data_IF_994770195584
#
_entry.id   IF_994770195584
#
_cell.length_a   1.000
_cell.length_b   1.000
_cell.length_c   1.000
_cell.angle_alpha   90.00
_cell.angle_beta   90.00
_cell.angle_gamma   90.00
#
_symmetry.space_group_name_H-M   'P 1'
#
loop_
_entity.id
_entity.type
_entity.pdbx_description
1 polymer ?
#
# COMPACT_ATOMS: atom_id res chain seq x y z
N UNK A 1 26.51 -8.91 -12.13
CA UNK A 1 25.87 -7.93 -12.24
C UNK A 1 25.47 -7.91 -10.23
N UNK A 2 26.10 -6.71 -9.38
CA UNK A 2 26.22 -6.97 -8.00
C UNK A 2 24.90 -7.02 -7.49
N UNK A 3 24.05 -7.68 -6.38
CA UNK A 3 22.93 -7.32 -5.90
C UNK A 3 22.85 -5.59 -5.09
N UNK A 4 21.79 -5.49 -6.20
CA UNK A 4 21.51 -4.07 -5.26
C UNK A 4 20.31 -3.97 -3.90
N UNK A 5 20.94 -3.77 -3.05
CA UNK A 5 20.07 -3.83 -1.87
C UNK A 5 19.40 -2.56 -1.56
N UNK A 6 18.05 -2.71 -1.11
CA UNK A 6 17.34 -1.43 -0.76
C UNK A 6 18.06 -0.72 0.33
N UNK A 7 17.75 0.41 0.95
CA UNK A 7 18.45 1.21 1.77
C UNK A 7 17.54 0.98 3.28
N UNK A 8 16.37 1.08 3.05
CA UNK A 8 15.09 0.86 4.14
C UNK A 8 14.43 -0.57 3.74
N UNK A 9 13.72 -0.76 4.89
CA UNK A 9 12.65 -1.61 4.89
C UNK A 9 11.53 -1.42 5.90
N UNK A 10 10.24 -1.35 5.33
CA UNK A 10 8.76 -1.10 6.14
C UNK A 10 8.21 -1.95 6.49
N UNK A 11 7.10 -2.33 7.28
CA UNK A 11 5.57 -3.29 7.26
C UNK A 11 4.85 -2.51 7.62
N UNK A 12 3.98 -2.64 6.77
CA UNK A 12 2.43 -1.72 7.12
C UNK A 12 1.17 -2.47 6.94
N UNK A 13 0.60 -2.70 7.82
CA UNK A 13 -0.43 -3.75 7.90
C UNK A 13 -2.11 -2.55 8.22
N UNK A 14 -3.47 -2.92 7.55
CA UNK A 14 -4.35 -2.22 7.95
C UNK A 14 -5.27 -2.56 7.74
N UNK A 15 -6.51 -2.78 8.67
CA UNK A 15 -8.13 -2.85 7.90
C UNK A 15 -8.82 -2.08 8.78
N UNK A 16 -9.81 -1.66 7.90
CA UNK A 16 -10.81 -1.36 8.53
C UNK A 16 -12.34 -0.86 7.72
N UNK A 17 -13.34 0.14 8.40
CA UNK A 17 -14.22 0.78 7.38
C UNK A 17 -14.02 1.66 7.57
N UNK A 18 -14.64 2.40 6.05
CA UNK A 18 -14.39 3.93 5.83
C UNK A 18 -15.83 4.28 4.89
N UNK A 19 -16.31 5.03 5.49
CA UNK A 19 -17.41 5.61 5.22
C UNK A 19 -17.05 6.91 3.99
N UNK A 20 -17.49 6.50 2.72
CA UNK A 20 -17.29 7.75 1.35
C UNK A 20 -18.02 8.30 0.96
N UNK A 21 -18.04 9.62 1.70
CA UNK A 21 -18.83 10.96 1.59
C UNK A 21 -20.53 10.48 1.22
N UNK A 22 -20.94 9.57 1.77
CA UNK A 22 -22.29 9.17 1.45
C UNK A 22 -22.58 7.57 2.14
N UNK A 23 -24.04 8.39 3.57
CA UNK A 23 -23.86 7.44 4.23
C UNK A 23 -24.71 5.66 3.93
N UNK A 24 -24.55 5.86 2.72
CA UNK A 24 -24.79 4.47 2.42
C UNK A 24 -23.87 3.32 1.28
N UNK A 25 -22.70 4.36 1.41
CA UNK A 25 -21.50 3.57 0.52
C UNK A 25 -20.58 3.65 2.20
N UNK A 26 -20.19 2.36 2.26
CA UNK A 26 -19.06 1.64 2.93
C UNK A 26 -17.65 0.78 1.98
N UNK A 27 -16.25 1.29 2.37
CA UNK A 27 -15.27 0.72 2.18
C UNK A 27 -14.99 0.03 3.11
N UNK A 28 -15.08 -1.68 3.24
CA UNK A 28 -13.96 -2.40 4.14
C UNK A 28 -12.66 -2.80 3.17
N UNK A 29 -11.78 -2.67 3.64
CA UNK A 29 -10.29 -2.53 3.43
C UNK A 29 -9.87 -3.76 4.59
N UNK A 30 -8.59 -4.41 3.42
CA UNK A 30 -7.31 -5.17 4.29
C UNK A 30 -6.52 -4.82 3.61
N UNK A 31 -5.35 -4.28 4.14
CA UNK A 31 -4.06 -3.86 3.26
C UNK A 31 -3.03 -5.08 4.38
N UNK A 32 -1.88 -5.13 3.33
CA UNK A 32 -0.93 -5.61 4.03
C UNK A 32 0.69 -4.72 3.33
N UNK A 33 1.77 -4.01 3.34
CA UNK A 33 2.88 -4.51 2.65
C UNK A 33 3.52 -4.70 3.52
N UNK A 34 4.99 -5.26 2.50
CA UNK A 34 6.06 -5.60 3.55
C UNK A 34 7.13 -5.37 1.97
N UNK A 35 7.99 -4.47 2.54
CA UNK A 35 8.91 -3.68 1.42
C UNK A 35 10.08 -4.10 1.93
N UNK A 36 10.89 -4.58 0.99
CA UNK A 36 12.65 -5.02 1.59
C UNK A 36 12.84 -5.95 2.88
N UNK A 37 11.85 -7.04 3.23
CA UNK A 37 12.12 -7.95 4.58
C UNK A 37 13.28 -8.19 4.13
N UNK A 38 13.90 -8.57 3.14
CA UNK A 38 15.27 -9.44 3.21
C UNK A 38 16.29 -8.14 2.79
N UNK A 39 15.68 -7.10 2.71
CA UNK A 39 16.92 -5.96 2.02
C UNK A 39 17.16 -5.95 0.16
N UNK A 40 15.86 -6.62 -0.12
CA UNK A 40 15.93 -7.00 -1.59
C UNK A 40 14.78 -6.54 -2.18
N UNK A 41 14.63 -5.80 -3.28
CA UNK A 41 13.26 -5.32 -3.53
C UNK A 41 12.57 -6.31 -4.03
N UNK A 42 13.00 -7.27 -4.83
CA UNK A 42 12.28 -8.30 -5.08
C UNK A 42 12.00 -9.13 -3.97
N UNK A 43 12.16 -9.39 -2.89
CA UNK A 43 11.27 -10.10 -1.65
C UNK A 43 10.24 -9.24 -1.31
N UNK A 44 9.80 -7.90 -1.75
CA UNK A 44 8.82 -7.12 -0.87
C UNK A 44 7.58 -8.02 -1.30
N UNK A 45 6.19 -7.39 -0.87
CA UNK A 45 5.08 -7.83 -1.50
C UNK A 45 4.08 -6.89 -0.47
N UNK A 46 2.95 -6.49 -1.84
CA UNK A 46 2.07 -5.59 -1.06
C UNK A 46 0.48 -6.40 -2.02
N UNK A 47 -0.37 -6.82 -0.75
CA UNK A 47 -1.47 -7.26 -1.01
C UNK A 47 -2.72 -6.34 -0.98
N UNK A 48 -3.45 -6.22 -1.16
CA UNK A 48 -4.62 -5.72 -0.64
C UNK A 48 -6.31 -6.13 -0.96
N UNK A 49 -7.35 -6.36 -0.12
CA UNK A 49 -8.51 -6.58 -0.42
C UNK A 49 -9.42 -4.94 0.16
N UNK A 50 -10.53 -5.44 -0.91
CA UNK A 50 -11.25 -4.25 -0.77
C UNK A 50 -12.51 -4.40 -0.62
N UNK A 51 -13.92 -4.37 0.01
CA UNK A 51 -15.16 -4.59 -0.32
C UNK A 51 -15.85 -3.24 -0.50
N UNK A 52 -16.75 -2.52 -1.58
CA UNK A 52 -17.71 -1.14 -1.31
C UNK A 52 -18.63 -1.94 -1.43
N UNK A 53 -19.58 -1.51 -0.49
CA UNK A 53 -21.03 -1.75 -0.28
C UNK A 53 -21.97 -0.67 -0.46
N UNK A 54 -22.61 -0.62 -1.76
CA UNK A 54 -23.72 0.18 -1.86
C UNK A 54 -24.57 -0.13 -2.54
N UNK A 55 -25.80 0.40 -1.25
CA UNK A 55 -27.62 0.27 -1.75
C UNK A 55 -27.28 -1.60 -1.69
N UNK A 56 -26.72 -2.11 -0.63
CA UNK A 56 -26.28 -3.79 -0.53
C UNK A 56 -26.09 -4.74 -1.48
N UNK A 57 -25.98 -3.55 -2.31
CA UNK A 57 -24.67 -4.28 -3.58
C UNK A 57 -23.23 -4.40 -2.95
N UNK A 58 -22.62 -5.63 -3.27
CA UNK A 58 -20.89 -5.46 -2.76
C UNK A 58 -20.48 -5.73 -3.67
N UNK A 59 -19.16 -5.13 -3.99
CA UNK A 59 -18.23 -4.84 -5.22
C UNK A 59 -16.88 -4.98 -4.83
N UNK A 60 -16.29 -6.15 -4.61
CA UNK A 60 -14.91 -6.75 -4.15
C UNK A 60 -14.10 -6.66 -5.65
N UNK A 61 -12.69 -6.09 -5.00
CA UNK A 61 -11.65 -5.56 -5.45
C UNK A 61 -10.84 -6.41 -4.33
N UNK A 62 -9.12 -6.78 -5.60
CA UNK A 62 -8.41 -7.78 -4.44
C UNK A 62 -7.32 -7.17 -5.49
N UNK A 63 -6.10 -6.77 -4.54
CA UNK A 63 -4.98 -6.46 -5.19
C UNK A 63 -3.57 -7.18 -5.02
N UNK A 64 -2.57 -7.89 -5.82
CA UNK A 64 -2.03 -8.95 -5.78
C UNK A 64 -0.30 -7.73 -6.13
N UNK A 65 0.90 -7.65 -5.23
CA UNK A 65 1.65 -6.87 -6.40
C UNK A 65 2.10 -8.13 -7.14
N UNK A 66 3.01 -7.68 -8.49
CA UNK A 66 3.69 -8.61 -9.11
C UNK A 66 5.04 -8.21 -9.56
N UNK A 67 5.64 -6.85 -9.44
CA UNK A 67 6.56 -6.06 -8.83
C UNK A 67 6.92 -4.88 -7.86
N UNK A 68 7.82 -4.46 -7.63
CA UNK A 68 7.72 -3.56 -6.59
C UNK A 68 9.25 -2.91 -6.89
N UNK A 69 9.30 -1.55 -7.11
CA UNK A 69 10.53 -0.73 -7.51
C UNK A 69 11.28 -0.26 -5.85
N UNK A 70 12.13 0.12 -6.35
CA UNK A 70 13.87 0.89 -5.33
C UNK A 70 12.44 1.63 -4.12
N UNK A 71 12.57 1.35 -2.75
CA UNK A 71 12.23 2.23 -1.70
C UNK A 71 12.83 3.58 -1.83
N UNK A 72 12.24 4.68 -1.64
CA UNK A 72 12.68 5.65 -1.37
C UNK A 72 12.69 5.98 0.52
N UNK A 73 13.44 6.15 1.16
CA UNK A 73 13.12 6.52 2.19
C UNK A 73 13.55 8.02 2.99
N UNK A 74 13.14 8.53 3.84
CA UNK A 74 13.31 10.02 4.65
C UNK A 74 12.97 9.58 5.73
N UNK A 75 13.41 11.01 6.25
CA UNK A 75 13.55 11.41 7.43
C UNK A 75 13.36 12.40 8.19
N UNK A 76 12.43 12.88 8.93
CA UNK A 76 11.66 13.80 9.15
C UNK A 76 12.72 14.86 10.43
N UNK A 77 12.55 15.96 10.92
CA UNK A 77 13.22 16.80 12.00
C UNK A 77 12.77 15.96 13.08
N UNK A 78 11.88 15.33 13.36
CA UNK A 78 11.02 14.35 14.48
C UNK A 78 11.78 13.09 14.56
N UNK A 79 12.23 12.93 13.59
CA UNK A 79 12.69 11.23 13.59
C UNK A 79 11.88 10.06 12.97
N UNK A 80 10.54 10.74 12.56
CA UNK A 80 9.85 10.14 11.82
C UNK A 80 10.26 9.45 10.68
N UNK A 81 10.16 7.79 9.77
CA UNK A 81 10.34 7.82 8.74
C UNK A 81 8.84 7.74 7.90
N UNK A 82 9.51 7.95 6.73
CA UNK A 82 8.33 7.79 5.19
C UNK A 82 8.93 7.16 4.18
N UNK A 83 8.89 6.32 3.98
CA UNK A 83 9.16 5.37 2.33
C UNK A 83 8.12 5.17 1.59
N UNK A 84 8.76 5.75 0.26
CA UNK A 84 7.83 5.95 -1.07
C UNK A 84 8.55 4.72 -1.79
N UNK A 85 7.60 4.13 -2.51
CA UNK A 85 7.61 2.93 -3.69
C UNK A 85 7.19 3.12 -4.93
N UNK A 86 7.33 2.39 -5.87
CA UNK A 86 6.35 2.48 -7.60
C UNK A 86 5.86 0.83 -7.20
N UNK A 87 4.54 0.69 -7.18
CA UNK A 87 4.07 -0.87 -7.14
C UNK A 87 3.64 -1.05 -8.52
N UNK A 88 3.72 -2.12 -9.36
CA UNK A 88 3.08 -3.05 -10.58
C UNK A 88 2.18 -4.02 -9.33
N UNK A 89 1.20 -4.20 -9.99
CA UNK A 89 0.77 -5.87 -9.86
C UNK A 89 -0.91 -5.89 -10.51
N UNK A 90 -1.92 -6.98 -10.02
CA UNK A 90 -2.78 -7.10 -10.40
C UNK A 90 -3.97 -7.19 -9.42
N UNK A 91 -4.70 -5.51 -10.09
CA UNK A 91 -5.87 -5.84 -9.56
C UNK A 91 -7.53 -6.65 -10.17
N UNK A 92 -8.23 -7.03 -9.39
CA UNK A 92 -9.56 -8.10 -9.88
C UNK A 92 -10.59 -7.32 -9.20
N UNK A 93 -11.48 -6.44 -9.87
CA UNK A 93 -12.46 -5.87 -9.59
C UNK A 93 -13.67 -7.03 -10.09
N UNK A 94 -14.26 -7.10 -9.45
CA UNK A 94 -15.23 -8.28 -9.44
C UNK A 94 -14.92 -9.50 -10.33
N UNK A 95 -13.94 -10.15 -10.31
CA UNK A 95 -13.46 -11.15 -11.07
C UNK A 95 -12.92 -10.72 -12.40
N UNK A 96 -12.64 -9.63 -12.56
CA UNK A 96 -11.43 -8.88 -13.79
C UNK A 96 -10.71 -8.09 -13.14
N UNK A 97 -9.32 -8.74 -13.43
CA UNK A 97 -8.35 -8.62 -13.39
C UNK A 97 -7.87 -7.83 -14.31
N UNK A 98 -6.75 -6.80 -13.57
CA UNK A 98 -6.30 -5.71 -14.77
C UNK A 98 -4.90 -5.26 -13.73
N UNK A 99 -4.03 -4.77 -14.84
CA UNK A 99 -3.00 -4.22 -14.75
C UNK A 99 -2.85 -3.54 -14.00
N UNK A 100 -1.90 -3.04 -13.08
CA UNK A 100 -1.93 -1.48 -12.18
C UNK A 100 -0.69 -1.19 -11.85
N UNK A 101 -0.49 0.46 -11.87
CA UNK A 101 0.72 0.78 -11.28
C UNK A 101 0.20 1.96 -10.43
N UNK A 102 0.81 2.09 -8.96
CA UNK A 102 0.67 3.08 -8.73
C UNK A 102 1.93 3.49 -7.45
N UNK A 103 2.10 4.47 -6.66
CA UNK A 103 2.97 5.05 -6.13
C UNK A 103 2.14 4.86 -4.92
N UNK A 104 3.14 3.59 -3.28
CA UNK A 104 1.99 3.62 -2.69
C UNK A 104 3.56 4.54 -1.87
N UNK A 105 3.25 5.02 -0.62
CA UNK A 105 3.47 5.85 0.47
C UNK A 105 3.34 5.37 2.08
N UNK A 106 4.01 5.18 2.59
CA UNK A 106 4.39 3.70 4.03
C UNK A 106 4.81 5.58 5.00
N UNK A 107 3.64 5.92 5.83
CA UNK A 107 4.11 7.02 7.23
C UNK A 107 4.53 6.87 8.31
N UNK A 108 5.42 6.53 9.03
CA UNK A 108 4.98 6.23 10.14
C UNK A 108 4.81 7.23 10.74
N UNK A 109 4.37 8.60 11.37
CA UNK A 109 4.07 10.00 11.99
C UNK A 109 3.04 9.61 11.90
N UNK A 110 2.14 9.60 10.62
CA UNK A 110 0.80 9.39 11.02
C UNK A 110 0.23 7.98 10.90
N UNK A 111 1.17 6.87 11.02
CA UNK A 111 0.49 5.66 10.83
C UNK A 111 -0.58 5.42 9.88
N UNK A 112 -0.01 5.75 8.68
CA UNK A 112 -0.87 5.65 7.38
C UNK A 112 -0.49 4.96 6.25
N UNK A 113 -0.64 4.59 5.12
CA UNK A 113 -0.40 4.49 3.89
C UNK A 113 -1.35 4.94 3.06
N UNK A 114 -0.62 5.59 1.92
CA UNK A 114 -1.38 6.42 1.16
C UNK A 114 -0.89 5.79 -0.70
N UNK A 115 -2.10 6.16 -1.18
CA UNK A 115 -2.72 5.14 -2.54
C UNK A 115 -2.21 6.51 -3.47
N UNK A 116 -1.20 6.53 -4.65
CA UNK A 116 -1.11 7.97 -5.50
C UNK A 116 -1.10 6.80 -6.70
N UNK A 117 -2.37 6.75 -7.80
CA UNK A 117 -2.10 6.47 -8.99
C UNK A 117 -2.68 7.67 -10.33
N UNK A 118 -2.46 7.08 -11.24
CA UNK A 118 -2.91 8.40 -12.57
C UNK A 118 -4.04 8.44 -13.08
N UNK A 119 -4.62 9.68 -12.61
CA UNK A 119 -5.76 9.72 -12.75
C UNK A 119 -7.02 9.75 -11.26
N UNK A 120 -5.79 9.23 -10.15
CA UNK A 120 -7.31 9.19 -9.12
C UNK A 120 -6.16 10.15 -7.87
N UNK A 121 -7.46 10.79 -7.29
CA UNK A 121 -7.04 11.53 -6.21
C UNK A 121 -6.18 10.41 -5.54
N UNK A 122 -5.30 11.03 -4.66
CA UNK A 122 -4.57 10.23 -3.64
C UNK A 122 -5.18 9.81 -2.38
N UNK A 123 -5.60 9.21 -2.17
CA UNK A 123 -6.40 8.79 -1.01
C UNK A 123 -5.16 7.80 0.21
N UNK A 124 -5.60 7.89 1.83
CA UNK A 124 -5.11 7.30 2.67
C UNK A 124 -5.69 6.31 3.43
N UNK A 125 -5.07 5.27 4.23
CA UNK A 125 -5.75 4.37 4.49
C UNK A 125 -4.98 3.91 6.09
N UNK A 126 -5.59 4.12 7.16
CA UNK A 126 -4.81 4.10 8.35
C UNK A 126 -4.44 2.56 8.37
N UNK A 127 -3.01 2.56 8.72
CA UNK A 127 -2.07 1.37 9.07
C UNK A 127 -1.55 1.36 10.43
N UNK A 128 -1.04 0.38 11.01
CA UNK A 128 0.18 -0.40 11.88
C UNK A 128 1.25 -0.08 11.33
N UNK A 129 2.13 0.73 11.23
CA UNK A 129 3.59 0.88 10.16
C UNK A 129 4.82 0.94 11.25
N UNK A 130 5.36 -0.35 10.84
CA UNK A 130 6.81 -0.31 11.19
C UNK A 130 8.05 -0.54 10.80
N UNK A 131 8.77 0.65 10.61
CA UNK A 131 10.15 0.59 10.23
C UNK A 131 11.07 -0.13 10.45
N UNK A 132 11.70 -0.98 9.53
CA UNK A 132 13.17 -2.08 9.86
C UNK A 132 14.25 -1.09 10.38
N UNK A 133 15.00 -2.23 10.85
CA UNK A 133 16.63 -1.82 10.65
C UNK A 133 16.71 -1.43 9.37
N UNK A 134 17.83 -0.41 8.98
CA UNK A 134 18.40 -0.06 7.42
C UNK A 134 18.62 -1.59 7.17
N UNK A 135 18.92 -1.63 6.10
CA UNK A 135 19.82 -2.45 5.17
C UNK A 135 20.73 -1.43 4.46
#
# INVERSE_FOLDING_TARGET
MGLVLCDCRATAAGSGEMNCESPLLFLNFEFNADICPECLPASSSVTGAFTVTVFGLEIEADFVSTEIGFPICTIDAAGNQTLTVVVEGTLTLMGVPSDVTFTLSINEANQEICIEAEGIDPFCLPATVIFGAPC
#
